data_IF_864890694248
#
_entry.id   IF_864890694248
#
_cell.length_a   1.000
_cell.length_b   1.000
_cell.length_c   1.000
_cell.angle_alpha   90.00
_cell.angle_beta   90.00
_cell.angle_gamma   90.00
#
_symmetry.space_group_name_H-M   'P 1'
#
loop_
_entity.id
_entity.type
_entity.pdbx_description
1 polymer ?
#
# COMPACT_ATOMS: atom_id res chain seq x y z
N UNK A 1 -16.19 14.56 -9.86
CA UNK A 1 -17.22 13.86 -8.90
C UNK A 1 -16.87 12.76 -8.07
N UNK A 2 -15.54 13.05 -7.53
CA UNK A 2 -14.94 11.90 -6.35
C UNK A 2 -14.75 12.56 -4.53
N UNK A 3 -16.17 12.88 -4.04
CA UNK A 3 -15.81 13.36 -2.52
C UNK A 3 -17.47 12.66 -2.02
N UNK A 4 -18.00 11.68 -2.56
CA UNK A 4 -19.34 11.28 -1.51
C UNK A 4 -19.54 9.94 -1.10
N UNK A 5 -18.17 9.06 -1.60
CA UNK A 5 -18.30 7.37 -1.14
C UNK A 5 -17.60 7.15 -0.02
N UNK A 6 -18.77 6.94 1.24
CA UNK A 6 -18.38 6.28 1.95
C UNK A 6 -17.78 5.00 2.11
N UNK A 7 -18.14 3.99 3.32
CA UNK A 7 -17.16 2.72 3.03
C UNK A 7 -17.74 2.31 1.60
N UNK A 8 -16.91 1.30 1.20
CA UNK A 8 -17.24 0.53 -0.12
C UNK A 8 -18.39 -0.36 0.04
N UNK A 9 -19.40 -0.33 -0.78
CA UNK A 9 -20.27 -1.20 -1.09
C UNK A 9 -19.96 -2.52 -0.94
N UNK A 10 -20.45 -3.20 0.40
CA UNK A 10 -20.05 -4.83 -0.03
C UNK A 10 -18.61 -5.19 -0.03
N UNK A 11 -17.66 -4.31 1.01
CA UNK A 11 -16.36 -4.45 1.45
C UNK A 11 -16.15 -5.67 2.03
N UNK A 12 -16.79 -6.38 2.91
CA UNK A 12 -16.32 -7.87 3.39
C UNK A 12 -16.69 -8.80 2.19
N UNK A 13 -17.22 -8.89 1.44
CA UNK A 13 -17.75 -9.85 0.48
C UNK A 13 -16.47 -9.83 -0.91
N UNK A 14 -15.63 -8.24 -0.91
CA UNK A 14 -14.78 -7.80 -1.87
C UNK A 14 -13.69 -8.28 -1.15
N UNK A 15 -13.32 -7.90 -0.10
CA UNK A 15 -11.63 -8.18 0.97
C UNK A 15 -11.73 -9.64 0.71
N UNK A 16 -12.07 -10.34 1.29
CA UNK A 16 -12.71 -11.87 1.55
C UNK A 16 -12.94 -12.46 0.27
N UNK A 17 -12.94 -12.49 -1.10
CA UNK A 17 -13.39 -12.73 -1.92
C UNK A 17 -12.00 -12.56 -3.17
N UNK A 18 -11.38 -11.12 -2.38
CA UNK A 18 -10.03 -10.70 -3.37
C UNK A 18 -9.28 -11.65 -2.41
N UNK A 19 -9.00 -11.98 -1.36
CA UNK A 19 -8.14 -12.59 -0.27
C UNK A 19 -7.87 -14.34 -0.95
N UNK A 20 -9.21 -14.99 -0.98
CA UNK A 20 -9.31 -16.29 -1.39
C UNK A 20 -8.80 -17.03 -2.95
N UNK A 21 -8.93 -14.89 -4.19
CA UNK A 21 -8.26 -15.28 -5.16
C UNK A 21 -6.94 -15.07 -5.30
N UNK A 22 -6.39 -14.53 -4.27
CA UNK A 22 -4.81 -14.38 -4.00
C UNK A 22 -4.33 -15.33 -3.28
N UNK A 23 -4.55 -16.22 -2.67
CA UNK A 23 -4.03 -17.47 -1.49
C UNK A 23 -4.71 -18.91 -2.65
N UNK A 24 -4.91 -18.54 -3.51
CA UNK A 24 -5.55 -19.64 -4.42
C UNK A 24 -4.71 -19.55 -5.88
N UNK A 25 -5.11 -18.31 -6.57
CA UNK A 25 -4.36 -18.19 -7.67
C UNK A 25 -3.11 -17.22 -7.82
N UNK A 26 -2.41 -16.46 -7.17
CA UNK A 26 -1.24 -15.33 -7.22
C UNK A 26 -0.33 -16.19 -6.20
N UNK A 27 -0.44 -16.25 -4.83
CA UNK A 27 0.34 -16.66 -4.27
C UNK A 27 0.05 -17.83 -3.13
N UNK A 28 0.02 -19.45 -3.83
CA UNK A 28 -0.56 -20.15 -3.06
C UNK A 28 -0.23 -20.20 -1.59
N UNK A 29 -1.01 -20.13 -0.51
CA UNK A 29 -1.26 -20.34 0.63
C UNK A 29 -2.06 -20.45 1.36
N UNK A 30 -1.86 -21.38 2.55
CA UNK A 30 -2.54 -21.59 3.57
C UNK A 30 -3.35 -20.00 4.80
N UNK A 31 -3.27 -19.11 4.50
CA UNK A 31 -4.07 -18.14 4.69
C UNK A 31 -5.54 -18.30 5.34
N UNK A 32 -6.51 -18.02 6.89
CA UNK A 32 -7.72 -17.91 6.76
C UNK A 32 -8.40 -16.89 6.35
N UNK A 33 -8.66 -16.15 4.86
CA UNK A 33 -9.20 -15.48 4.79
C UNK A 33 -10.75 -14.51 5.97
N UNK A 34 -11.08 -15.27 6.36
CA UNK A 34 -12.14 -14.80 7.60
C UNK A 34 -11.75 -14.07 8.88
N UNK A 35 -10.43 -14.93 8.95
CA UNK A 35 -9.84 -14.51 10.64
C UNK A 35 -8.97 -13.27 9.98
N UNK A 36 -8.61 -13.14 8.78
CA UNK A 36 -7.62 -11.50 8.73
C UNK A 36 -8.99 -10.58 8.50
N UNK A 37 -10.19 -10.91 7.63
CA UNK A 37 -11.08 -10.02 7.85
C UNK A 37 -11.88 -9.51 9.06
N UNK A 38 -11.77 -10.55 10.28
CA UNK A 38 -12.33 -10.56 11.44
C UNK A 38 -11.08 -9.07 12.22
N UNK A 39 -9.73 -9.72 12.26
CA UNK A 39 -8.81 -8.52 12.75
C UNK A 39 -8.94 -7.49 12.20
N UNK A 40 -9.33 -7.06 10.76
CA UNK A 40 -9.39 -6.08 9.87
C UNK A 40 -10.73 -5.25 11.25
N UNK A 41 -11.88 -6.18 10.88
CA UNK A 41 -13.10 -5.39 11.53
C UNK A 41 -12.99 -5.28 12.83
N UNK A 42 -12.61 -5.37 13.42
CA UNK A 42 -12.14 -5.29 15.05
C UNK A 42 -11.25 -3.68 15.19
N UNK A 43 -10.23 -3.75 14.47
CA UNK A 43 -9.16 -2.32 14.43
C UNK A 43 -10.31 -1.39 14.00
N UNK A 44 -11.21 -1.51 13.03
CA UNK A 44 -11.98 -0.45 12.43
C UNK A 44 -13.22 -0.30 12.99
N UNK A 45 -14.04 -1.26 13.64
CA UNK A 45 -15.44 -1.08 13.79
C UNK A 45 -15.81 -0.66 15.14
N UNK A 46 -14.84 -0.65 16.14
CA UNK A 46 -14.95 -0.04 17.49
C UNK A 46 -13.96 1.23 17.64
N UNK A 47 -14.01 1.81 16.35
CA UNK A 47 -13.26 3.30 16.64
C UNK A 47 -13.69 4.48 16.06
N UNK A 48 -14.26 5.37 16.70
CA UNK A 48 -14.00 6.79 15.87
C UNK A 48 -13.35 7.06 15.06
N UNK A 49 -14.20 7.74 13.69
CA UNK A 49 -13.54 8.12 12.29
C UNK A 49 -12.18 8.61 11.98
N UNK A 50 -11.87 9.14 13.11
CA UNK A 50 -10.04 9.10 13.11
C UNK A 50 -9.62 8.86 14.25
N UNK A 51 -9.85 7.72 15.01
CA UNK A 51 -9.02 7.24 16.03
C UNK A 51 -8.13 5.68 15.74
N UNK A 52 -8.47 5.32 14.27
CA UNK A 52 -7.56 3.75 14.07
C UNK A 52 -5.90 4.46 13.68
N UNK A 53 -5.46 3.65 14.49
CA UNK A 53 -3.93 4.20 14.65
C UNK A 53 -3.03 3.07 13.99
N UNK A 54 -1.82 2.70 13.59
CA UNK A 54 -1.26 1.70 13.08
C UNK A 54 -1.21 0.34 13.75
N UNK A 55 -1.17 0.68 14.97
CA UNK A 55 -1.19 -0.51 16.47
C UNK A 55 -2.47 -1.04 16.59
N UNK A 56 -3.51 -0.89 15.85
CA UNK A 56 -4.86 -1.76 15.95
C UNK A 56 -4.79 -2.16 14.93
N UNK A 57 -3.72 -2.33 13.54
CA UNK A 57 -3.57 -3.20 12.51
C UNK A 57 -2.55 -4.48 12.97
N UNK A 58 -1.98 -4.40 13.87
CA UNK A 58 -0.72 -5.14 14.03
C UNK A 58 -1.23 -6.51 14.37
N UNK A 59 -2.60 -7.17 14.50
CA UNK A 59 -3.12 -8.16 14.88
C UNK A 59 -3.19 -9.22 13.15
N UNK A 60 -4.17 -8.25 12.34
CA UNK A 60 -4.62 -8.38 11.09
C UNK A 60 -2.82 -8.77 10.70
N UNK A 61 -2.28 -7.86 10.58
CA UNK A 61 -0.41 -8.44 9.73
C UNK A 61 0.00 -9.37 10.12
N UNK A 62 -0.41 -9.46 11.56
CA UNK A 62 0.28 -10.69 12.59
C UNK A 62 0.35 -12.23 11.59
N UNK A 63 -1.49 -12.23 11.63
CA UNK A 63 -1.94 -13.69 10.81
C UNK A 63 -1.86 -13.55 9.15
N UNK A 64 -0.79 -12.78 8.84
CA UNK A 64 -0.84 -12.99 7.17
C UNK A 64 0.74 -12.56 6.89
N UNK A 65 1.59 -13.32 7.62
CA UNK A 65 3.13 -12.98 7.29
C UNK A 65 3.80 -13.09 5.86
N UNK A 66 4.06 -12.67 4.94
CA UNK A 66 4.82 -12.47 4.35
C UNK A 66 5.91 -12.34 3.91
N UNK A 67 6.60 -13.03 2.97
CA UNK A 67 8.22 -12.87 2.29
C UNK A 67 8.60 -13.12 1.21
N UNK A 68 8.99 -12.23 0.42
CA UNK A 68 9.22 -11.93 -0.73
C UNK A 68 11.07 -12.12 -1.27
N UNK A 69 10.88 -12.61 -2.79
CA UNK A 69 12.41 -12.89 -3.50
C UNK A 69 13.21 -11.45 -3.63
N UNK A 70 14.07 -11.38 -2.97
CA UNK A 70 15.05 -9.88 -3.07
C UNK A 70 15.25 -9.67 -4.78
N UNK A 71 15.39 -8.56 -4.63
CA UNK A 71 16.00 -7.83 -5.84
C UNK A 71 14.97 -7.36 -7.24
N UNK A 72 13.32 -7.79 -6.25
CA UNK A 72 12.08 -7.44 -7.00
C UNK A 72 11.57 -6.12 -6.67
N UNK A 73 11.79 -5.79 -5.68
CA UNK A 73 10.98 -4.55 -4.57
C UNK A 73 11.07 -3.31 -5.45
N UNK A 74 9.92 -2.95 -6.24
CA UNK A 74 9.21 -1.44 -6.40
C UNK A 74 8.62 -0.59 -6.15
N UNK A 75 8.80 0.49 -5.24
CA UNK A 75 8.42 1.35 -4.33
C UNK A 75 7.89 2.55 -5.97
N UNK A 76 6.87 3.13 -5.31
CA UNK A 76 6.19 4.27 -6.59
C UNK A 76 6.01 5.17 -5.92
N UNK A 77 6.33 6.73 -6.18
CA UNK A 77 5.63 7.97 -5.36
C UNK A 77 5.22 9.05 -6.79
N UNK A 78 3.54 9.18 -6.47
CA UNK A 78 2.83 9.81 -7.21
C UNK A 78 3.26 9.15 -8.83
N UNK A 79 3.35 7.87 -9.61
CA UNK A 79 3.28 7.68 -9.93
C UNK A 79 2.51 6.08 -10.40
N UNK A 80 1.22 5.79 -9.79
CA UNK A 80 0.63 4.97 -9.61
C UNK A 80 0.10 4.04 -11.16
N UNK A 81 -0.07 5.12 -11.96
CA UNK A 81 -0.57 4.79 -13.40
C UNK A 81 0.50 4.45 -14.30
N UNK A 82 1.84 4.97 -14.05
CA UNK A 82 2.99 4.50 -14.94
C UNK A 82 3.38 3.51 -14.01
N UNK A 83 3.32 3.34 -12.75
CA UNK A 83 3.87 1.75 -12.21
C UNK A 83 3.17 0.61 -12.72
N UNK A 84 1.49 0.64 -12.88
CA UNK A 84 1.30 -0.71 -13.10
C UNK A 84 1.88 -0.79 -14.72
N UNK A 85 1.46 0.27 -15.52
CA UNK A 85 2.06 -0.29 -16.81
C UNK A 85 3.79 -1.05 -16.49
N UNK A 86 4.58 -0.14 -15.86
CA UNK A 86 5.85 -0.55 -16.40
C UNK A 86 5.83 -2.42 -15.32
N UNK A 87 4.80 -2.23 -14.17
CA UNK A 87 5.24 -3.77 -13.46
C UNK A 87 4.76 -4.85 -14.97
N UNK A 88 3.89 -4.65 -15.53
CA UNK A 88 3.08 -4.97 -16.46
C UNK A 88 4.51 -5.64 -17.12
N UNK A 89 5.06 -4.76 -18.05
CA UNK A 89 6.18 -4.78 -18.92
C UNK A 89 7.57 -5.93 -18.03
N UNK A 90 7.59 -5.36 -17.24
CA UNK A 90 8.80 -5.68 -16.25
C UNK A 90 8.18 -6.75 -15.56
N UNK A 91 7.90 -7.73 -15.80
CA UNK A 91 7.24 -8.84 -15.26
C UNK A 91 7.93 -9.76 -13.58
N UNK A 92 9.32 -8.88 -13.15
CA UNK A 92 9.93 -9.22 -11.92
C UNK A 92 9.94 -7.99 -11.19
N UNK A 93 9.06 -7.55 -10.79
CA UNK A 93 8.71 -6.21 -9.92
C UNK A 93 7.53 -6.21 -8.94
N UNK A 94 7.53 -6.53 -7.53
CA UNK A 94 6.45 -6.24 -6.91
C UNK A 94 6.28 -4.92 -6.15
N UNK A 95 5.34 -4.48 -6.54
CA UNK A 95 4.59 -3.46 -5.36
C UNK A 95 3.81 -3.90 -4.19
N UNK A 96 3.36 -2.90 -3.89
CA UNK A 96 2.76 -3.11 -2.22
C UNK A 96 1.38 -3.55 -2.68
N UNK A 97 0.92 -3.14 -3.93
CA UNK A 97 -0.66 -3.98 -4.43
C UNK A 97 -0.23 -5.07 -4.73
N UNK A 98 0.88 -5.30 -4.59
CA UNK A 98 1.52 -7.68 -5.24
C UNK A 98 1.13 -7.88 -3.95
N UNK A 99 1.10 -7.36 -2.79
CA UNK A 99 1.60 -8.28 -1.35
C UNK A 99 -0.16 -8.50 -1.20
N UNK A 100 -0.23 -9.71 -0.24
CA UNK A 100 -1.87 -9.83 0.18
C UNK A 100 -2.73 -8.85 0.80
N UNK A 101 -2.05 -7.79 1.24
CA UNK A 101 -3.07 -6.85 1.82
C UNK A 101 -3.37 -5.54 1.11
N UNK A 102 -1.86 -5.56 0.10
CA UNK A 102 -2.12 -4.52 -1.01
C UNK A 102 -3.51 -4.93 -1.66
N UNK A 103 -3.61 -6.13 -2.27
CA UNK A 103 -4.22 -6.83 -3.33
C UNK A 103 -5.68 -6.63 -2.82
N UNK A 104 -6.30 -7.16 -1.25
CA UNK A 104 -6.95 -7.27 -0.86
C UNK A 104 -7.74 -5.87 -0.80
N UNK A 105 -7.13 -4.50 -0.30
CA UNK A 105 -7.03 -3.95 0.34
C UNK A 105 -7.39 -2.68 -1.14
N UNK A 106 -6.64 -2.67 -2.14
CA UNK A 106 -6.09 -2.06 -3.38
C UNK A 106 -7.59 -1.20 -3.75
N UNK A 107 -7.08 0.11 -3.98
CA UNK A 107 -8.70 1.01 -4.26
C UNK A 107 -9.85 1.29 -3.12
N UNK A 108 -9.83 0.54 -2.11
CA UNK A 108 -10.95 0.31 -0.92
C UNK A 108 -11.34 1.39 -0.15
N UNK A 109 -12.21 2.11 -0.21
CA UNK A 109 -12.65 3.22 1.29
C UNK A 109 -13.30 2.35 2.16
N UNK A 110 -13.06 2.64 3.51
CA UNK A 110 -14.07 2.15 4.90
C UNK A 110 -13.86 3.38 6.10
N UNK A 111 -14.92 4.26 5.43
CA UNK A 111 -14.87 5.55 6.23
C UNK A 111 -16.01 6.26 6.76
N UNK A 112 -16.85 6.84 7.00
CA UNK A 112 -17.63 7.82 6.92
C UNK A 112 -17.42 8.71 6.37
N UNK A 113 -17.61 9.87 5.64
CA UNK A 113 -17.96 10.86 4.71
C UNK A 113 -17.97 12.13 5.69
N UNK A 114 -19.06 12.14 5.95
CA UNK A 114 -19.45 12.98 7.32
C UNK A 114 -18.81 13.56 8.27
N UNK A 115 -17.50 12.30 8.63
CA UNK A 115 -17.39 13.06 9.81
C UNK A 115 -15.64 13.08 9.43
N UNK A 116 -14.62 12.82 8.12
CA UNK A 116 -13.43 13.14 7.71
C UNK A 116 -12.98 12.84 6.14
N UNK A 117 -13.49 14.03 5.44
CA UNK A 117 -13.54 13.53 3.89
C UNK A 117 -12.37 13.49 3.11
N UNK A 118 -11.17 13.71 3.78
CA UNK A 118 -9.45 13.39 3.18
C UNK A 118 -8.60 12.30 4.13
N UNK A 119 -7.65 11.74 3.53
CA UNK A 119 -6.59 11.23 4.18
C UNK A 119 -5.90 12.18 4.94
N UNK A 120 -5.74 13.41 4.58
CA UNK A 120 -5.26 14.19 5.33
C UNK A 120 -5.68 15.20 6.05
N UNK A 121 -6.92 14.92 6.36
CA UNK A 121 -8.18 15.72 7.43
C UNK A 121 -7.87 15.51 8.60
N UNK A 122 -7.42 13.87 9.20
CA UNK A 122 -6.75 13.63 10.30
C UNK A 122 -5.72 12.54 10.52
N UNK A 123 -5.07 12.50 11.86
CA UNK A 123 -3.87 11.55 11.75
C UNK A 123 -3.77 10.41 11.83
N UNK A 124 -5.32 9.95 12.22
CA UNK A 124 -5.37 8.74 12.70
C UNK A 124 -6.69 8.21 12.15
N UNK A 125 -6.10 8.54 10.37
CA UNK A 125 -7.58 8.12 9.30
C UNK A 125 -7.43 6.76 8.93
N UNK A 126 -7.93 6.05 9.13
CA UNK A 126 -8.47 3.83 8.86
C UNK A 126 -7.14 3.68 8.06
N UNK A 127 -8.25 4.25 6.82
CA UNK A 127 -7.23 3.61 5.11
C UNK A 127 -6.06 4.29 5.36
N UNK A 128 -5.33 5.50 6.25
CA UNK A 128 -3.60 6.03 6.53
C UNK A 128 -3.33 5.09 7.12
N UNK A 129 -3.50 4.59 8.09
CA UNK A 129 -3.21 3.99 9.32
C UNK A 129 -2.81 2.33 8.35
N UNK A 130 -3.75 1.84 7.52
CA UNK A 130 -3.37 0.28 7.11
C UNK A 130 -2.63 0.69 6.19
N UNK A 131 -2.20 1.77 5.09
CA UNK A 131 -1.54 1.72 4.27
C UNK A 131 -0.10 2.19 4.69
N UNK A 132 0.10 3.16 5.74
CA UNK A 132 1.20 3.25 6.74
C UNK A 132 2.27 2.09 7.11
N UNK A 133 1.44 1.39 7.59
CA UNK A 133 2.04 -0.13 8.44
C UNK A 133 2.36 -1.07 6.98
N UNK A 134 1.34 -1.15 6.29
CA UNK A 134 1.65 -1.77 4.55
C UNK A 134 2.57 -1.35 4.33
N UNK A 135 3.14 -0.06 4.11
CA UNK A 135 4.04 0.59 3.41
C UNK A 135 5.22 0.24 4.44
N UNK A 136 5.37 0.33 5.89
CA UNK A 136 6.24 -0.18 6.38
C UNK A 136 7.01 -1.11 6.33
N UNK A 137 6.13 -2.10 6.76
CA UNK A 137 6.10 -3.96 6.48
C UNK A 137 6.86 -4.00 4.99
N UNK A 138 6.58 -3.60 4.14
CA UNK A 138 7.26 -3.77 2.66
C UNK A 138 8.15 -3.74 2.52
N UNK A 139 8.54 -2.11 3.29
CA UNK A 139 10.11 -1.91 2.95
C UNK A 139 11.25 -2.18 4.16
N UNK A 140 10.55 -3.15 5.32
CA UNK A 140 11.36 -3.66 6.51
C UNK A 140 11.76 -5.28 5.48
N UNK A 141 10.80 -5.60 4.69
CA UNK A 141 10.82 -6.71 3.63
C UNK A 141 11.97 -7.02 2.83
N UNK A 142 12.07 -5.38 2.12
CA UNK A 142 13.00 -5.24 0.74
C UNK A 142 14.04 -5.79 0.85
N UNK A 143 14.72 -6.54 0.11
CA UNK A 143 16.50 -6.66 0.36
C UNK A 143 16.93 -6.72 -1.20
N UNK A 144 17.96 -6.71 -1.66
CA UNK A 144 18.75 -6.71 -1.98
C UNK A 144 18.42 -5.82 -3.21
N UNK A 145 18.81 -5.51 -5.01
CA UNK A 145 18.42 -4.27 -5.90
C UNK A 145 17.00 -3.78 -5.86
N UNK A 146 16.63 -2.61 -4.84
CA UNK A 146 15.56 -2.65 -4.74
C UNK A 146 15.16 -1.05 -6.07
N UNK A 147 13.95 -0.60 -6.66
CA UNK A 147 13.50 0.33 -7.49
C UNK A 147 12.55 0.73 -7.20
N UNK A 148 13.13 2.48 -7.14
CA UNK A 148 11.98 3.46 -6.96
C UNK A 148 11.80 4.58 -8.33
N UNK A 149 10.09 4.66 -8.50
CA UNK A 149 9.60 5.55 -9.90
C UNK A 149 9.34 6.65 -9.13
N UNK A 150 9.70 7.77 -9.12
CA UNK A 150 9.61 9.26 -9.08
C UNK A 150 8.83 9.85 -10.17
N UNK A 151 8.01 11.00 -9.98
CA UNK A 151 7.28 11.69 -11.08
C UNK A 151 8.20 12.82 -11.29
N UNK A 152 9.02 13.25 -12.74
CA UNK A 152 9.89 13.85 -12.91
C UNK A 152 8.83 15.73 -13.85
N UNK A 153 7.57 15.03 -13.89
CA UNK A 153 6.39 16.10 -14.20
C UNK A 153 6.02 16.92 -13.68
N UNK A 154 6.57 16.74 -12.38
CA UNK A 154 6.43 17.77 -10.90
C UNK A 154 7.14 18.65 -10.49
N UNK A 155 7.23 19.97 -10.06
CA UNK A 155 8.69 20.37 -9.09
C UNK A 155 9.72 19.70 -8.14
N UNK A 156 8.90 18.81 -7.74
CA UNK A 156 9.86 18.11 -7.04
C UNK A 156 8.86 16.88 -6.58
N UNK A 157 9.68 15.91 -7.17
CA UNK A 157 10.00 14.45 -7.49
C UNK A 157 10.29 13.77 -6.30
N UNK A 158 11.05 13.60 -5.77
CA UNK A 158 11.18 13.44 -4.48
C UNK A 158 10.40 14.11 -3.42
N UNK A 159 9.80 14.08 -2.05
CA UNK A 159 8.93 14.83 -1.39
C UNK A 159 8.98 13.58 0.19
N UNK A 160 10.30 14.35 0.67
CA UNK A 160 10.13 13.67 1.94
C UNK A 160 9.08 13.63 3.19
N UNK A 161 7.83 14.56 2.80
CA UNK A 161 6.32 13.99 3.29
C UNK A 161 5.13 13.07 2.75
N UNK A 162 5.91 12.20 1.77
CA UNK A 162 5.11 11.44 1.05
C UNK A 162 5.52 9.95 1.76
N UNK A 163 4.17 8.93 1.63
CA UNK A 163 4.57 7.40 2.58
C UNK A 163 5.61 6.97 2.02
N UNK A 164 6.42 7.18 0.47
CA UNK A 164 7.61 6.85 0.11
C UNK A 164 9.29 7.45 1.35
N UNK A 165 8.81 9.09 1.02
CA UNK A 165 9.92 9.61 1.98
C UNK A 165 9.48 9.36 3.67
N UNK A 166 8.67 9.35 4.22
CA UNK A 166 8.41 9.11 5.42
C UNK A 166 8.33 8.19 6.09
N UNK A 167 7.80 6.86 5.27
CA UNK A 167 7.83 5.87 6.12
C UNK A 167 8.61 5.10 5.49
N UNK A 168 8.60 4.29 3.78
CA UNK A 168 9.07 3.29 3.04
C UNK A 168 10.66 3.83 3.36
N UNK A 169 10.89 5.29 2.87
CA UNK A 169 12.58 5.10 3.06
C UNK A 169 13.06 5.08 4.11
N UNK A 170 12.53 5.35 5.59
CA UNK A 170 13.00 5.03 6.62
C UNK A 170 13.17 3.95 7.30
N UNK A 171 12.35 3.05 6.81
CA UNK A 171 12.24 1.53 7.08
C UNK A 171 12.59 0.62 6.38
N UNK A 172 14.12 0.94 5.16
CA UNK A 172 14.19 0.37 4.44
C UNK A 172 15.67 -0.01 5.57
N UNK A 173 15.92 -1.56 5.50
CA UNK A 173 17.07 -2.18 5.98
C UNK A 173 18.77 -2.68 5.55
N UNK A 174 19.38 -0.98 6.00
CA UNK A 174 20.93 -0.91 5.57
C UNK A 174 21.56 -2.54 5.12
N UNK A 175 21.21 -3.43 5.86
CA UNK A 175 22.15 -4.53 5.90
C UNK A 175 21.62 -5.51 5.14
N UNK A 176 20.21 -5.11 4.14
CA UNK A 176 19.53 -6.27 3.33
C UNK A 176 19.53 -5.63 2.10
N UNK A 177 19.25 -4.61 2.05
CA UNK A 177 19.01 -3.43 0.49
C UNK A 177 20.75 -3.06 0.01
N UNK A 178 21.19 -3.57 -0.95
CA UNK A 178 22.49 -3.37 -1.43
C UNK A 178 22.38 -2.48 -2.16
N UNK A 179 21.50 -1.91 -3.54
CA UNK A 179 21.28 -0.73 -3.90
C UNK A 179 19.84 -0.34 -4.07
N UNK A 180 19.46 1.26 -4.20
CA UNK A 180 18.72 1.78 -4.57
C UNK A 180 18.54 2.65 -5.89
N UNK A 181 17.63 1.68 -6.86
CA UNK A 181 17.88 2.14 -8.01
C UNK A 181 16.52 3.37 -8.66
N UNK A 182 17.17 4.61 -8.23
CA UNK A 182 15.89 5.56 -8.70
C UNK A 182 15.59 5.87 -10.36
N UNK A 183 14.66 6.02 -10.47
CA UNK A 183 13.83 6.23 -12.10
C UNK A 183 13.08 7.50 -12.29
N UNK A 184 13.61 8.39 -12.25
CA UNK A 184 12.48 9.54 -12.39
C UNK A 184 12.39 9.79 -13.77
N UNK A 185 11.11 9.53 -14.05
CA UNK A 185 10.28 9.00 -14.78
C UNK A 185 9.10 10.72 -15.49
N UNK A 186 9.52 11.33 -16.59
CA UNK A 186 8.40 12.63 -17.26
C UNK A 186 7.53 11.82 -18.40
N UNK A 187 6.06 12.62 -18.22
CA UNK A 187 5.41 12.74 -19.18
C UNK A 187 6.09 12.86 -20.65
N UNK A 188 5.53 12.22 -21.83
CA UNK A 188 6.25 12.35 -22.88
C UNK A 188 6.68 13.77 -23.51
N UNK A 189 5.63 14.73 -23.64
CA UNK A 189 5.40 15.94 -23.86
C UNK A 189 6.01 16.88 -22.76
N UNK A 190 7.19 16.29 -21.55
CA UNK A 190 7.68 16.89 -21.29
C UNK A 190 7.44 17.38 -19.90
N UNK A 191 8.09 17.92 -18.92
CA UNK A 191 7.55 18.62 -17.90
C UNK A 191 6.73 19.71 -18.26
N UNK A 192 4.97 19.98 -17.42
CA UNK A 192 4.34 21.32 -17.95
C UNK A 192 4.94 22.01 -16.98
N UNK A 193 5.94 23.21 -17.29
CA UNK A 193 6.45 24.07 -16.52
C UNK A 193 5.48 25.35 -16.14
#
# INVERSE_FOLDING_TARGET
LRAQLGTTPNIKHIVVGRCYTYITLVNPSLYDCEEIWRQFEEAVVHQSSCNVTVEDYYQMFNVMPQIWPCNMFLFWSKTRTLMHSYAAVFRHFWTLEDTLVGYMFNDLIFFDFNSCPEWSACRNHPVYSLWRQASQNFAEMACGNITVLLNGSIVNAFNRKSMFGSVELDSLNPQRVDYVNIKVVTNLEGPHM
#
